data_IF_923151665008
#
_entry.id   IF_923151665008
#
_cell.length_a   1.000
_cell.length_b   1.000
_cell.length_c   1.000
_cell.angle_alpha   90.00
_cell.angle_beta   90.00
_cell.angle_gamma   90.00
#
_symmetry.space_group_name_H-M   'P 1'
#
loop_
_entity.id
_entity.type
_entity.pdbx_description
1 polymer ?
#
# COMPACT_ATOMS: atom_id res chain seq x y z
N UNK A 1 7.15 0.02 -15.54
CA UNK A 1 7.36 -1.22 -16.24
C UNK A 1 7.77 -1.27 -17.67
N UNK A 2 8.78 -2.55 -17.82
CA UNK A 2 9.33 -2.96 -19.00
C UNK A 2 8.82 -4.17 -19.40
N UNK A 3 8.39 -4.55 -21.18
CA UNK A 3 8.48 -5.90 -21.32
C UNK A 3 9.66 -5.93 -22.39
N UNK A 4 10.22 -7.32 -22.54
CA UNK A 4 11.23 -7.49 -22.72
C UNK A 4 10.92 -9.01 -23.76
N UNK A 5 11.73 -8.94 -24.81
CA UNK A 5 11.76 -10.31 -25.20
C UNK A 5 12.17 -11.29 -24.55
N UNK A 6 11.67 -12.66 -24.37
CA UNK A 6 12.77 -13.51 -23.74
C UNK A 6 13.47 -14.28 -23.88
N UNK A 7 13.91 -13.99 -25.37
CA UNK A 7 14.72 -14.89 -25.93
C UNK A 7 15.62 -13.96 -26.54
N UNK A 8 15.56 -12.70 -26.93
CA UNK A 8 16.47 -11.87 -27.28
C UNK A 8 16.98 -10.61 -26.31
N UNK A 9 16.39 -10.48 -25.26
CA UNK A 9 15.98 -9.11 -24.25
C UNK A 9 15.75 -8.16 -24.56
N UNK A 10 15.43 -8.44 -26.09
CA UNK A 10 15.42 -6.70 -26.65
C UNK A 10 14.00 -6.16 -26.34
N UNK A 11 13.96 -5.06 -25.87
CA UNK A 11 12.51 -3.89 -25.27
C UNK A 11 11.64 -3.88 -26.43
N UNK A 12 10.00 -4.82 -26.13
CA UNK A 12 9.53 -4.54 -26.84
C UNK A 12 8.01 -3.24 -26.51
N UNK A 13 8.25 -2.73 -25.09
CA UNK A 13 8.18 -1.58 -24.85
C UNK A 13 8.06 -1.43 -23.39
N UNK A 14 8.02 -0.05 -23.49
CA UNK A 14 8.08 -0.12 -21.41
C UNK A 14 6.70 1.31 -21.18
N UNK A 15 6.65 1.67 -20.25
CA UNK A 15 5.82 2.66 -19.99
C UNK A 15 6.54 3.27 -18.29
N UNK A 16 6.45 4.89 -17.93
CA UNK A 16 7.29 5.05 -16.64
C UNK A 16 6.10 5.83 -16.19
N UNK A 17 5.93 5.28 -14.90
CA UNK A 17 4.99 5.24 -13.87
C UNK A 17 5.14 6.76 -12.84
N UNK A 18 6.28 7.21 -13.15
CA UNK A 18 6.83 8.49 -12.42
C UNK A 18 8.33 9.48 -12.55
N UNK A 19 7.60 10.14 -13.63
CA UNK A 19 8.34 11.21 -13.92
C UNK A 19 9.40 11.35 -12.60
N UNK A 20 10.83 11.56 -12.83
CA UNK A 20 11.81 12.65 -11.46
C UNK A 20 11.31 11.81 -10.51
N UNK A 21 11.67 10.89 -10.23
CA UNK A 21 10.88 10.32 -8.53
C UNK A 21 11.92 10.87 -7.38
N UNK A 22 11.02 11.50 -6.45
CA UNK A 22 11.56 12.10 -5.18
C UNK A 22 10.41 11.53 -4.23
N UNK A 23 9.53 10.58 -4.65
CA UNK A 23 8.74 9.79 -3.40
C UNK A 23 8.99 8.57 -2.71
N UNK A 24 9.97 7.69 -3.29
CA UNK A 24 10.05 6.60 -3.71
C UNK A 24 8.84 5.35 -4.14
N UNK A 25 8.40 6.29 -5.37
CA UNK A 25 7.39 5.37 -5.29
C UNK A 25 6.54 4.86 -7.06
N UNK A 26 8.57 3.58 -6.33
CA UNK A 26 8.80 2.84 -7.26
C UNK A 26 7.50 1.33 -7.52
N UNK A 27 7.51 1.21 -8.79
CA UNK A 27 6.63 -0.82 -8.71
C UNK A 27 7.32 -1.64 -8.28
N UNK A 28 7.29 -2.08 -7.18
CA UNK A 28 7.60 -3.07 -5.73
C UNK A 28 7.20 -4.80 -6.22
N UNK A 29 6.24 -4.56 -6.84
CA UNK A 29 5.35 -6.37 -6.99
C UNK A 29 5.42 -6.94 -8.41
N UNK A 30 4.95 -8.13 -8.54
CA UNK A 30 4.97 -8.92 -10.11
C UNK A 30 3.84 -8.57 -10.38
N UNK A 31 3.90 -8.21 -11.69
CA UNK A 31 2.61 -7.72 -12.32
C UNK A 31 1.73 -8.77 -12.47
N UNK A 32 0.48 -8.69 -12.82
CA UNK A 32 -0.57 -9.65 -12.85
C UNK A 32 -0.72 -9.88 -14.40
N UNK A 33 -0.48 -11.10 -14.85
CA UNK A 33 -1.21 -11.26 -16.65
C UNK A 33 -2.81 -11.63 -16.09
N UNK A 34 -3.52 -10.88 -16.73
CA UNK A 34 -4.90 -11.07 -16.93
C UNK A 34 -5.73 -10.88 -18.69
N UNK A 35 -7.02 -11.54 -18.79
CA UNK A 35 -7.45 -11.83 -19.72
C UNK A 35 -8.51 -10.81 -19.08
N UNK A 36 -9.31 -9.63 -20.45
CA UNK A 36 -9.97 -9.13 -19.72
C UNK A 36 -10.79 -8.81 -20.53
N UNK A 37 -12.22 -8.48 -20.66
CA UNK A 37 -13.66 -7.83 -21.32
C UNK A 37 -14.03 -6.56 -21.32
N UNK A 38 -12.92 -5.51 -21.96
CA UNK A 38 -13.85 -3.91 -21.64
C UNK A 38 -14.24 -3.90 -23.12
N UNK A 39 -15.54 -3.23 -22.73
CA UNK A 39 -16.30 -3.09 -24.10
C UNK A 39 -17.01 -3.86 -25.07
N UNK A 40 -16.65 -5.46 -24.73
CA UNK A 40 -17.03 -6.38 -25.79
C UNK A 40 -15.76 -6.22 -26.05
N UNK A 41 -14.96 -6.28 -26.29
CA UNK A 41 -13.66 -6.36 -26.93
C UNK A 41 -12.34 -7.17 -25.66
N UNK A 42 -11.89 -8.37 -25.84
CA UNK A 42 -11.17 -9.29 -25.33
C UNK A 42 -9.60 -8.73 -25.25
N UNK A 43 -9.26 -8.42 -24.26
CA UNK A 43 -7.83 -7.75 -23.89
C UNK A 43 -6.88 -8.95 -23.18
N UNK A 44 -5.52 -9.49 -24.12
CA UNK A 44 -4.72 -9.52 -22.99
C UNK A 44 -4.02 -8.49 -22.85
N UNK A 45 -4.15 -8.56 -21.29
CA UNK A 45 -3.76 -7.09 -20.69
C UNK A 45 -2.40 -7.83 -19.50
N UNK A 46 -1.86 -6.16 -18.66
CA UNK A 46 -0.92 -6.75 -17.26
C UNK A 46 -1.60 -5.69 -16.58
N UNK A 47 -2.11 -5.82 -15.19
CA UNK A 47 -2.22 -5.21 -14.70
C UNK A 47 -1.16 -4.64 -13.75
N UNK A 48 -0.64 -3.64 -13.08
CA UNK A 48 0.19 -3.53 -11.98
C UNK A 48 -0.36 -2.71 -10.67
N UNK A 49 -0.29 -3.04 -9.59
CA UNK A 49 0.01 -2.04 -8.62
C UNK A 49 0.55 -1.08 -8.07
N UNK A 50 0.39 -0.10 -7.35
CA UNK A 50 1.03 0.79 -7.38
C UNK A 50 1.51 1.57 -5.89
N UNK A 51 2.99 1.94 -5.52
CA UNK A 51 3.09 2.44 -4.72
C UNK A 51 1.88 3.77 -4.16
N UNK A 52 1.91 4.40 -5.10
CA UNK A 52 0.84 5.51 -5.36
C UNK A 52 -0.89 5.30 -5.21
N UNK A 53 -0.90 4.01 -5.24
CA UNK A 53 -2.39 3.47 -4.97
C UNK A 53 -3.48 3.32 -6.46
N UNK A 54 -2.44 3.18 -7.49
CA UNK A 54 -2.50 3.57 -8.82
C UNK A 54 -3.10 1.98 -8.62
N UNK A 55 -4.02 1.59 -10.28
CA UNK A 55 -3.39 0.10 -10.93
C UNK A 55 -3.49 1.06 -12.10
N UNK A 56 -2.56 0.59 -12.94
CA UNK A 56 -1.61 0.87 -14.33
C UNK A 56 -1.99 -0.69 -15.20
N UNK A 57 -3.26 -0.38 -16.61
CA UNK A 57 -3.55 -1.12 -17.13
C UNK A 57 -3.63 -1.34 -18.68
N UNK A 58 -2.47 -2.00 -19.05
CA UNK A 58 -2.12 -2.40 -20.52
C UNK A 58 -2.19 -3.31 -20.91
N UNK A 59 -2.80 -3.04 -22.30
CA UNK A 59 -2.36 -4.27 -23.58
C UNK A 59 -1.04 -5.03 -23.42
N UNK A 60 -0.87 -5.91 -22.68
CA UNK A 60 0.69 -6.92 -22.41
C UNK A 60 1.22 -7.27 -23.57
N UNK A 61 0.83 -7.21 -25.09
CA UNK A 61 1.41 -7.29 -26.66
C UNK A 61 1.87 -5.70 -27.07
N UNK A 62 1.02 -4.34 -26.77
CA UNK A 62 1.32 -3.47 -27.46
C UNK A 62 2.10 -2.37 -26.47
N UNK A 63 1.48 -2.78 -25.57
CA UNK A 63 1.93 -1.16 -24.33
C UNK A 63 0.98 -0.50 -24.26
N UNK A 64 -0.39 -0.18 -25.40
CA UNK A 64 -0.90 0.56 -24.68
C UNK A 64 -1.95 0.61 -24.06
N UNK A 65 -2.28 1.79 -23.08
CA UNK A 65 -2.87 1.47 -22.57
C UNK A 65 -4.54 1.06 -22.37
N UNK A 66 -4.77 0.49 -21.43
CA UNK A 66 -6.78 -0.11 -21.41
C UNK A 66 -7.26 1.02 -21.95
N UNK A 67 -7.35 2.12 -20.64
CA UNK A 67 -7.70 3.59 -20.14
C UNK A 67 -6.72 4.32 -20.58
N UNK A 68 -7.61 5.98 -20.70
CA UNK A 68 -5.98 6.62 -20.96
C UNK A 68 -5.58 6.91 -19.78
N UNK A 69 -4.42 6.90 -19.54
CA UNK A 69 -3.02 7.88 -18.89
C UNK A 69 -2.76 9.33 -18.95
N UNK A 70 -3.22 10.43 -18.06
CA UNK A 70 -3.37 11.81 -18.77
C UNK A 70 -1.90 12.09 -17.96
N UNK A 71 -1.01 13.09 -17.98
CA UNK A 71 0.01 13.78 -17.80
C UNK A 71 -0.89 14.90 -17.28
N UNK A 72 -0.64 14.86 -15.88
CA UNK A 72 -1.47 15.84 -15.41
C UNK A 72 -0.44 16.77 -14.48
N UNK A 73 -0.52 18.06 -14.66
CA UNK A 73 -0.05 19.23 -13.61
C UNK A 73 0.56 18.82 -12.13
N UNK A 74 1.88 18.74 -11.66
CA UNK A 74 1.80 18.33 -10.51
C UNK A 74 2.44 20.09 -9.34
N UNK A 75 2.68 19.75 -8.12
CA UNK A 75 3.24 20.87 -7.88
C UNK A 75 5.11 20.64 -7.94
N UNK A 76 5.66 21.82 -8.37
CA UNK A 76 7.28 21.94 -8.70
C UNK A 76 7.90 23.17 -7.58
N UNK A 77 6.76 23.31 -7.02
CA UNK A 77 7.70 24.25 -6.04
C UNK A 77 8.37 23.53 -4.61
N UNK A 78 9.83 23.80 -4.23
CA UNK A 78 11.16 22.77 -3.40
C UNK A 78 11.50 23.91 -3.11
N UNK A 79 11.96 23.94 -1.90
CA UNK A 79 13.00 24.30 -1.36
C UNK A 79 14.49 23.87 -1.13
N UNK A 80 14.58 22.82 -1.78
CA UNK A 80 15.87 21.97 -2.07
C UNK A 80 16.66 23.08 -2.93
N UNK A 81 17.32 23.43 -2.59
CA UNK A 81 18.57 24.03 -3.85
C UNK A 81 19.31 23.17 -4.81
N UNK A 82 18.62 23.28 -5.97
CA UNK A 82 19.15 22.71 -7.29
C UNK A 82 18.28 21.49 -7.53
N UNK A 83 17.17 21.17 -6.94
CA UNK A 83 16.39 20.35 -6.86
C UNK A 83 14.98 20.98 -8.42
N UNK A 84 14.89 20.12 -9.13
CA UNK A 84 13.75 20.52 -10.02
C UNK A 84 13.13 19.77 -10.89
N UNK A 85 11.43 19.45 -9.83
CA UNK A 85 11.16 18.63 -9.84
C UNK A 85 10.23 18.36 -11.24
N UNK A 86 9.88 17.13 -12.02
CA UNK A 86 9.18 17.33 -12.97
C UNK A 86 7.73 17.75 -12.90
N UNK A 87 7.36 18.64 -14.13
CA UNK A 87 6.23 19.59 -14.14
C UNK A 87 5.00 18.64 -14.48
N UNK A 88 4.51 17.24 -14.83
CA UNK A 88 3.71 15.94 -14.61
C UNK A 88 4.20 15.57 -14.43
N UNK A 89 2.55 14.26 -13.99
CA UNK A 89 3.01 13.17 -14.12
C UNK A 89 1.84 12.58 -14.26
N UNK A 90 1.76 10.80 -14.84
CA UNK A 90 1.06 9.97 -14.90
C UNK A 90 0.08 9.85 -14.07
N UNK A 91 -1.53 10.09 -14.61
CA UNK A 91 -2.61 9.51 -13.94
C UNK A 91 -3.72 8.54 -14.56
N UNK A 92 -3.63 7.20 -14.31
CA UNK A 92 -4.60 6.62 -15.19
C UNK A 92 -6.02 7.26 -14.99
N UNK A 93 -7.00 7.61 -15.58
CA UNK A 93 -8.20 8.24 -15.45
C UNK A 93 -9.10 6.80 -14.53
N UNK A 94 -8.84 5.28 -15.74
CA UNK A 94 -9.50 4.13 -14.82
C UNK A 94 -8.39 3.09 -14.16
N UNK A 95 -8.47 2.14 -13.29
CA UNK A 95 -9.34 2.48 -12.40
C UNK A 95 -8.83 3.48 -11.20
N UNK A 96 -10.22 4.05 -10.77
CA UNK A 96 -9.78 4.98 -9.51
C UNK A 96 -9.04 4.48 -8.32
N UNK A 97 -7.87 5.79 -7.62
CA UNK A 97 -6.96 5.08 -7.06
C UNK A 97 -7.66 4.34 -5.75
N UNK A 98 -7.26 3.18 -5.39
CA UNK A 98 -7.40 2.17 -4.57
C UNK A 98 -6.89 2.47 -3.18
N UNK A 99 -6.25 3.37 -2.95
CA UNK A 99 -5.79 3.84 -1.84
C UNK A 99 -5.34 5.74 -1.18
N UNK A 100 -5.83 6.00 -0.51
CA UNK A 100 -5.59 7.57 -0.02
C UNK A 100 -4.79 8.24 -0.74
N UNK A 101 -5.35 9.34 -1.30
CA UNK A 101 -3.49 10.25 -1.65
C UNK A 101 -3.58 11.65 -1.36
N UNK A 102 -3.00 12.28 -0.82
CA UNK A 102 -2.24 13.99 -0.52
C UNK A 102 -2.93 13.40 1.03
N UNK A 103 -2.70 14.69 0.87
CA UNK A 103 -3.02 15.17 2.95
C UNK A 103 -3.55 16.76 3.06
N UNK A 104 -4.24 16.93 3.39
CA UNK A 104 -5.50 18.28 3.88
C UNK A 104 -5.48 18.06 5.72
N UNK A 105 -5.44 19.28 6.09
CA UNK A 105 -6.21 18.93 7.27
C UNK A 105 -7.05 18.16 7.53
N UNK A 106 -8.75 18.49 6.61
CA UNK A 106 -9.91 17.29 6.77
C UNK A 106 -9.43 15.67 7.15
N UNK A 107 -8.21 15.70 6.92
CA UNK A 107 -7.80 14.22 6.67
C UNK A 107 -6.89 13.97 8.51
N UNK A 108 -7.45 15.21 9.31
CA UNK A 108 -6.52 15.06 10.78
C UNK A 108 -7.72 13.40 11.27
N UNK A 109 -6.91 13.38 12.03
CA UNK A 109 -7.82 12.13 13.06
C UNK A 109 -8.45 12.57 13.81
N UNK A 110 -10.27 11.85 14.05
CA UNK A 110 -11.26 12.59 14.98
C UNK A 110 -11.66 11.46 15.87
N UNK A 111 -11.02 10.35 15.89
CA UNK A 111 -11.41 9.18 17.02
C UNK A 111 -11.60 9.69 18.31
N UNK A 112 -11.31 10.90 18.46
CA UNK A 112 -11.66 12.09 19.96
C UNK A 112 -11.35 13.71 19.88
N UNK A 113 -12.10 14.37 20.01
CA UNK A 113 -12.01 15.65 20.28
C UNK A 113 -10.54 16.17 20.39
N UNK A 114 -9.86 15.50 21.40
CA UNK A 114 -8.63 15.49 22.13
C UNK A 114 -7.71 15.03 21.08
N UNK A 115 -7.52 13.75 20.13
CA UNK A 115 -6.79 13.82 19.12
C UNK A 115 -7.29 14.44 18.32
N UNK A 116 -8.56 14.70 17.76
CA UNK A 116 -8.37 15.79 16.27
C UNK A 116 -7.45 16.63 16.62
N UNK A 117 -7.74 17.83 17.64
CA UNK A 117 -7.10 18.60 18.35
C UNK A 117 -5.45 18.37 18.25
N UNK A 118 -5.13 17.25 18.89
CA UNK A 118 -3.47 16.99 18.67
C UNK A 118 -2.81 16.60 17.05
N UNK A 119 -3.91 16.25 17.00
CA UNK A 119 -3.69 16.00 15.15
C UNK A 119 -3.54 16.93 14.11
N UNK A 120 -4.28 18.31 14.32
CA UNK A 120 -4.61 19.31 13.56
C UNK A 120 -3.11 19.96 13.91
N UNK A 121 -2.84 19.85 14.83
CA UNK A 121 -1.59 21.01 15.78
C UNK A 121 -0.25 20.52 15.06
N UNK A 122 -0.24 19.15 14.70
CA UNK A 122 1.03 18.52 14.52
C UNK A 122 0.52 18.50 12.68
N UNK A 123 -0.28 18.39 11.92
CA UNK A 123 -0.56 18.46 10.71
C UNK A 123 -0.07 19.69 10.19
N UNK A 124 -0.15 21.03 10.79
CA UNK A 124 0.01 22.45 10.36
C UNK A 124 1.72 22.39 10.41
N UNK A 125 2.54 21.27 11.05
CA UNK A 125 4.12 21.59 11.28
C UNK A 125 4.51 21.10 9.84
N UNK A 126 3.95 19.94 9.48
CA UNK A 126 4.57 20.02 8.23
C UNK A 126 3.70 20.92 6.72
N UNK A 127 4.17 20.21 5.48
CA UNK A 127 3.85 20.84 4.06
C UNK A 127 3.15 19.48 3.52
N UNK A 128 1.65 20.19 4.26
CA UNK A 128 0.44 19.44 3.07
C UNK A 128 -0.02 19.41 1.67
N UNK A 129 -0.43 18.76 0.83
CA UNK A 129 -0.76 19.07 -0.50
C UNK A 129 -1.16 17.46 -0.81
N UNK A 130 -1.21 17.66 -2.47
CA UNK A 130 -1.99 16.19 -3.16
C UNK A 130 -0.90 15.56 -3.35
N UNK A 131 -1.45 14.36 -4.17
CA UNK A 131 -0.25 13.53 -4.51
C UNK A 131 0.84 14.18 -5.12
N UNK A 132 2.38 13.58 -5.06
CA UNK A 132 3.36 14.35 -5.74
C UNK A 132 3.67 15.81 -5.44
N UNK A 133 3.34 16.10 -4.38
CA UNK A 133 4.23 17.16 -3.53
C UNK A 133 5.17 16.90 -3.20
N UNK A 134 6.35 18.28 -3.58
CA UNK A 134 7.30 17.99 -3.59
C UNK A 134 7.97 17.66 -2.17
N UNK A 135 9.26 16.77 -1.78
CA UNK A 135 9.76 17.17 -0.01
C UNK A 135 10.19 18.40 0.14
N UNK A 136 10.18 18.49 1.40
CA UNK A 136 10.68 19.95 1.83
C UNK A 136 11.28 20.08 3.31
N UNK A 137 12.30 20.91 3.17
CA UNK A 137 13.09 20.87 4.56
C UNK A 137 12.47 21.19 5.60
N UNK A 138 11.37 21.59 5.85
CA UNK A 138 9.81 21.59 6.84
C UNK A 138 9.55 20.32 6.79
N UNK A 139 9.70 19.24 5.90
CA UNK A 139 9.41 18.28 5.54
C UNK A 139 7.37 17.91 5.07
N UNK A 140 7.36 17.47 4.03
CA UNK A 140 6.14 17.28 3.51
C UNK A 140 5.90 15.55 4.20
N UNK A 141 4.41 15.89 4.26
CA UNK A 141 3.80 15.15 4.70
C UNK A 141 3.30 14.38 3.24
N UNK A 142 3.71 12.85 3.27
CA UNK A 142 3.60 12.37 2.27
C UNK A 142 2.31 11.28 2.35
N UNK A 143 1.35 10.89 1.47
CA UNK A 143 0.52 9.74 1.21
C UNK A 143 0.36 9.54 -0.37
N UNK A 144 -0.03 8.22 -0.34
CA UNK A 144 0.41 7.14 0.30
C UNK A 144 2.08 6.92 1.08
N UNK A 145 2.20 6.52 2.09
CA UNK A 145 3.55 6.96 2.64
C UNK A 145 4.55 6.25 2.09
N UNK A 146 5.57 6.53 2.42
CA UNK A 146 6.94 5.58 1.29
C UNK A 146 6.76 4.33 1.48
N UNK A 147 6.18 3.52 2.24
CA UNK A 147 5.69 2.13 1.81
C UNK A 147 4.80 2.13 0.91
N UNK A 148 3.93 3.11 0.53
CA UNK A 148 2.73 2.83 -0.30
C UNK A 148 1.87 2.37 0.13
N UNK A 149 0.70 2.65 -0.92
CA UNK A 149 -0.87 1.87 -0.91
C UNK A 149 -1.20 0.62 -1.04
N UNK A 150 0.14 0.31 -2.64
CA UNK A 150 0.07 -1.32 -2.01
C UNK A 150 2.23 -1.52 -2.34
N UNK A 151 2.43 -2.42 -1.88
CA UNK A 151 3.88 -3.00 -1.84
C UNK A 151 4.03 -4.42 -2.01
N UNK A 152 5.08 -4.54 -1.66
CA UNK A 152 5.91 -6.13 -2.40
C UNK A 152 4.72 -7.26 -2.14
N UNK A 153 3.55 -7.69 -1.49
CA UNK A 153 2.86 -8.34 -1.46
C UNK A 153 2.16 -8.80 -2.93
N UNK A 154 1.79 -7.44 -3.44
CA UNK A 154 1.22 -7.14 -4.95
C UNK A 154 -0.66 -7.28 -4.85
N UNK A 155 -0.99 -7.89 -6.07
CA UNK A 155 -2.10 -8.17 -6.14
C UNK A 155 -2.56 -9.72 -6.72
N UNK A 156 -4.03 -10.25 -6.44
CA UNK A 156 -3.97 -11.13 -6.93
C UNK A 156 -5.97 -11.41 -7.59
N UNK A 157 -5.41 -11.70 -8.86
CA UNK A 157 -6.40 -11.71 -9.94
C UNK A 157 -7.58 -12.85 -10.13
N UNK A 158 -8.83 -12.80 -9.55
CA UNK A 158 -10.03 -13.98 -10.25
C UNK A 158 -9.97 -14.03 -11.93
N UNK A 159 -9.57 -14.97 -12.35
CA UNK A 159 -9.95 -15.16 -13.80
C UNK A 159 -11.44 -15.24 -14.36
N UNK A 160 -12.41 -15.41 -13.38
CA UNK A 160 -13.86 -15.72 -13.06
C UNK A 160 -14.49 -14.69 -13.32
N UNK A 161 -14.22 -13.67 -12.38
CA UNK A 161 -14.72 -12.34 -11.93
C UNK A 161 -14.18 -11.20 -12.86
N UNK A 162 -13.06 -11.08 -13.04
CA UNK A 162 -12.22 -10.43 -13.57
C UNK A 162 -12.33 -9.30 -12.44
N UNK A 163 -11.96 -9.94 -11.34
CA UNK A 163 -11.43 -8.88 -9.88
C UNK A 163 -10.45 -9.04 -9.61
N UNK A 164 -9.47 -7.88 -9.15
CA UNK A 164 -8.01 -7.71 -8.77
C UNK A 164 -8.73 -7.44 -7.36
N UNK A 165 -7.80 -7.89 -6.81
CA UNK A 165 -7.62 -7.77 -5.26
C UNK A 165 -6.26 -7.21 -4.24
N UNK A 166 -6.85 -5.81 -3.94
CA UNK A 166 -5.12 -5.15 -3.24
C UNK A 166 -5.32 -5.16 -2.08
N UNK A 167 -4.70 -5.41 -1.12
CA UNK A 167 -4.16 -4.51 0.36
C UNK A 167 -3.67 -3.27 0.02
N UNK A 168 -4.36 -2.51 1.14
CA UNK A 168 -3.42 -1.33 1.31
C UNK A 168 -3.46 -0.77 2.21
N UNK A 169 -2.22 0.46 2.55
CA UNK A 169 -1.95 0.52 3.49
C UNK A 169 -2.26 2.07 3.35
N UNK A 170 -2.73 2.90 3.93
CA UNK A 170 -3.80 4.28 4.64
C UNK A 170 -2.86 5.07 5.29
N UNK A 171 -1.61 5.03 5.52
CA UNK A 171 -0.88 5.98 5.96
C UNK A 171 -0.18 6.94 5.94
N UNK A 172 0.66 7.89 6.63
CA UNK A 172 1.48 9.11 6.18
C UNK A 172 2.84 9.37 6.58
N UNK A 173 3.56 9.14 5.91
CA UNK A 173 5.20 9.31 6.49
C UNK A 173 5.63 10.85 5.68
N UNK A 174 6.10 11.51 6.79
CA UNK A 174 6.91 12.43 6.48
C UNK A 174 8.07 12.12 5.35
N UNK A 175 8.21 12.82 4.38
CA UNK A 175 9.23 13.27 3.93
C UNK A 175 10.09 14.61 3.65
N UNK A 176 10.79 14.32 4.61
CA UNK A 176 11.52 15.73 4.64
C UNK A 176 13.10 15.71 3.91
N UNK A 177 14.04 16.61 3.62
CA UNK A 177 15.59 17.00 3.21
C UNK A 177 15.86 17.47 3.57
N UNK A 178 17.27 17.40 3.79
CA UNK A 178 18.31 18.62 4.82
C UNK A 178 19.64 18.30 4.47
N UNK A 179 20.36 19.07 4.34
CA UNK A 179 21.53 19.17 3.91
C UNK A 179 22.10 17.99 4.94
N UNK A 180 23.35 17.05 4.38
CA UNK A 180 23.96 16.36 5.01
C UNK A 180 25.04 16.81 6.16
N UNK A 181 25.26 15.79 7.13
CA UNK A 181 26.08 16.02 8.29
C UNK A 181 27.66 16.25 7.82
N UNK A 182 28.38 17.63 7.16
CA UNK A 182 29.80 16.72 6.47
C UNK A 182 30.52 16.18 7.70
N UNK A 183 30.42 15.92 8.95
CA UNK A 183 30.99 14.47 9.58
C UNK A 183 31.14 13.35 9.39
N UNK A 184 29.92 13.40 8.51
CA UNK A 184 29.58 11.63 8.14
C UNK A 184 30.79 10.89 6.99
N UNK A 185 31.46 9.92 7.37
CA UNK A 185 32.10 9.38 6.43
C UNK A 185 31.40 8.91 5.38
N UNK A 186 32.32 8.58 4.41
CA UNK A 186 31.66 7.74 3.03
C UNK A 186 30.03 8.75 2.97
N UNK A 187 29.52 9.69 2.41
CA UNK A 187 28.69 10.26 2.26
C UNK A 187 29.27 11.52 0.95
N UNK A 188 29.14 11.58 0.21
CA UNK A 188 29.28 12.40 -1.41
C UNK A 188 27.84 13.35 -1.51
N UNK A 189 26.81 13.00 -1.11
CA UNK A 189 25.83 14.26 -1.09
C UNK A 189 25.76 15.27 -0.38
N UNK A 190 24.94 15.94 -0.70
CA UNK A 190 24.95 17.56 -0.42
C UNK A 190 23.48 17.52 0.50
N UNK A 191 22.46 16.63 0.25
CA UNK A 191 21.30 16.67 1.14
C UNK A 191 21.17 15.16 1.10
N UNK A 192 19.91 14.97 2.31
CA UNK A 192 19.53 13.66 2.51
C UNK A 192 18.30 13.87 3.28
N UNK A 193 17.81 12.46 2.81
CA UNK A 193 16.36 12.30 3.84
C UNK A 193 16.51 11.70 5.27
N UNK A 194 17.64 11.78 5.40
CA UNK A 194 17.80 10.92 6.92
C UNK A 194 17.93 12.41 8.02
N UNK A 195 17.01 13.08 8.11
CA UNK A 195 16.73 14.34 8.99
C UNK A 195 15.98 14.04 10.32
N UNK A 196 16.71 14.61 11.50
CA UNK A 196 16.34 15.01 12.36
C UNK A 196 14.44 15.13 13.28
N UNK A 197 13.92 15.46 12.06
CA UNK A 197 12.19 15.15 12.32
C UNK A 197 11.79 14.19 11.65
N UNK A 198 13.17 12.93 11.45
CA UNK A 198 11.86 11.44 10.87
C UNK A 198 12.15 11.88 9.18
N UNK A 199 13.55 11.98 8.74
CA UNK A 199 13.87 11.41 7.42
C UNK A 199 12.94 10.07 7.58
N UNK A 200 12.80 9.48 6.49
CA UNK A 200 12.66 7.73 5.69
C UNK A 200 13.19 6.75 6.61
N UNK A 201 14.55 7.01 7.29
CA UNK A 201 15.31 6.35 8.06
C UNK A 201 15.14 5.52 9.21
N UNK A 202 13.93 5.01 9.06
CA UNK A 202 13.12 3.73 9.80
C UNK A 202 12.86 2.71 8.94
N UNK A 203 13.32 2.45 8.02
CA UNK A 203 12.43 1.00 7.62
C UNK A 203 11.92 0.25 8.68
N UNK A 204 10.72 0.83 9.15
CA UNK A 204 9.61 0.27 9.38
C UNK A 204 9.38 -0.87 8.43
N UNK A 205 9.81 -1.97 8.55
CA UNK A 205 9.66 -3.03 7.73
C UNK A 205 8.38 -3.35 7.85
N UNK A 206 8.15 -3.19 9.07
CA UNK A 206 6.37 -4.29 9.72
C UNK A 206 5.59 -3.35 10.29
N UNK A 207 4.76 -2.20 9.55
CA UNK A 207 3.59 -1.51 9.94
C UNK A 207 3.52 -0.47 11.31
N UNK A 208 4.21 0.36 11.94
CA UNK A 208 4.59 1.29 12.95
C UNK A 208 5.45 2.66 11.85
N UNK A 209 4.11 3.29 12.57
CA UNK A 209 4.92 4.88 12.43
C UNK A 209 6.51 4.69 13.57
N UNK A 210 7.64 5.08 13.36
CA UNK A 210 8.50 5.20 14.04
C UNK A 210 7.57 6.21 14.55
N UNK A 211 7.59 6.14 16.26
CA UNK A 211 7.04 7.64 16.95
C UNK A 211 8.01 8.39 17.07
N UNK A 212 7.84 9.48 16.08
CA UNK A 212 8.63 10.86 16.25
C UNK A 212 8.59 11.04 17.64
N UNK A 213 9.50 10.75 18.22
CA UNK A 213 9.94 10.93 19.52
C UNK A 213 9.40 12.74 20.10
N UNK A 214 8.68 13.16 19.52
CA UNK A 214 7.47 14.26 19.37
C UNK A 214 6.48 14.37 19.50
N UNK A 215 5.67 13.30 18.98
CA UNK A 215 4.12 13.31 18.41
C UNK A 215 3.49 12.94 20.20
N UNK A 216 2.63 13.90 20.35
CA UNK A 216 1.95 13.43 21.69
C UNK A 216 0.68 12.69 21.47
N UNK A 217 0.71 12.19 19.88
CA UNK A 217 -0.34 11.13 19.75
C UNK A 217 0.68 9.69 19.96
N UNK A 218 1.73 10.10 20.04
CA UNK A 218 2.34 8.65 20.22
C UNK A 218 2.10 7.65 18.66
N UNK A 219 1.38 6.70 18.87
CA UNK A 219 1.08 5.46 18.02
C UNK A 219 -0.01 5.51 17.44
N UNK A 220 -0.45 6.67 18.21
CA UNK A 220 -2.51 7.15 16.64
C UNK A 220 -1.90 7.63 15.61
N UNK A 221 -2.18 7.25 14.59
CA UNK A 221 -1.91 7.59 12.96
C UNK A 221 -2.67 9.37 13.04
N UNK A 222 -1.90 10.51 12.69
CA UNK A 222 -2.19 11.57 12.11
C UNK A 222 -3.98 11.62 11.36
N UNK A 223 -4.06 10.85 10.71
CA UNK A 223 -5.25 10.92 9.45
C UNK A 223 -5.99 9.83 10.13
N UNK A 224 -7.45 10.14 9.83
CA UNK A 224 -8.84 9.01 10.43
C UNK A 224 -8.57 7.40 10.01
N UNK A 225 -8.84 6.61 10.61
CA UNK A 225 -8.82 5.39 10.30
C UNK A 225 -10.03 4.85 9.08
N UNK A 226 -9.96 4.06 8.11
CA UNK A 226 -9.28 2.58 8.98
C UNK A 226 -7.91 2.69 7.96
N UNK A 227 -6.59 2.27 9.18
CA UNK A 227 -5.43 2.27 8.65
C UNK A 227 -5.07 1.53 7.43
N UNK A 228 -5.52 0.57 7.25
CA UNK A 228 -5.77 -0.83 6.22
C UNK A 228 -6.65 -0.90 5.70
N UNK A 229 -6.74 -1.60 4.42
CA UNK A 229 -7.89 -1.94 3.65
C UNK A 229 -8.01 -2.92 2.58
N UNK A 230 -9.17 -3.93 2.33
CA UNK A 230 -8.95 -5.22 0.94
C UNK A 230 -9.63 -4.73 0.40
N UNK A 231 -9.38 -4.35 -0.75
CA UNK A 231 -9.84 -4.02 -1.97
C UNK A 231 -9.99 -4.15 -3.56
N UNK A 232 -11.24 -4.53 -3.85
CA UNK A 232 -11.57 -5.41 -4.97
C UNK A 232 -12.06 -4.23 -6.14
N UNK A 233 -11.05 -4.54 -7.37
CA UNK A 233 -10.94 -3.71 -8.48
C UNK A 233 -11.62 -4.35 -9.98
N UNK A 234 -13.01 -3.96 -10.06
CA UNK A 234 -13.35 -4.68 -11.31
C UNK A 234 -12.46 -4.17 -12.73
N UNK A 235 -11.57 -5.09 -13.21
CA UNK A 235 -10.67 -4.55 -14.05
C UNK A 235 -11.35 -5.11 -15.61
N UNK A 236 -12.88 -5.10 -15.74
CA UNK A 236 -13.52 -5.26 -16.79
C UNK A 236 -14.12 -3.76 -17.00
N UNK A 237 -14.47 -2.98 -16.18
CA UNK A 237 -15.55 -2.27 -15.88
C UNK A 237 -14.13 -0.93 -16.01
N UNK A 238 -13.43 -1.39 -15.21
CA UNK A 238 -12.17 -0.10 -14.67
C UNK A 238 -12.21 0.90 -13.29
N UNK A 239 -13.22 0.04 -12.06
CA UNK A 239 -13.76 0.81 -10.76
C UNK A 239 -13.74 -0.24 -9.96
N UNK A 240 -13.95 0.74 -8.97
CA UNK A 240 -13.53 -0.20 -7.52
C UNK A 240 -15.10 -0.95 -6.92
N UNK A 241 -15.01 -2.29 -7.22
CA UNK A 241 -15.96 -3.33 -6.79
C UNK A 241 -16.90 -3.02 -5.19
N UNK A 242 -15.48 -3.13 -4.45
CA UNK A 242 -15.69 -2.95 -3.00
C UNK A 242 -14.69 -2.61 -2.31
N UNK A 243 -14.96 -1.93 -1.13
CA UNK A 243 -13.45 -1.21 0.13
C UNK A 243 -14.18 -1.83 1.26
N UNK A 244 -13.29 -2.83 1.88
CA UNK A 244 -13.65 -2.80 3.74
C UNK A 244 -12.48 -2.69 4.53
N UNK A 245 -12.22 -2.29 5.49
CA UNK A 245 -11.04 -2.31 6.42
C UNK A 245 -10.40 -3.45 7.10
N UNK A 246 -9.30 -3.69 6.95
CA UNK A 246 -8.15 -5.31 7.21
C UNK A 246 -8.03 -4.45 8.32
N UNK A 247 -8.22 -5.90 8.89
CA UNK A 247 -7.29 -5.71 10.24
C UNK A 247 -7.83 -5.27 11.22
N UNK A 248 -7.19 -6.05 12.97
CA UNK A 248 -7.83 -5.39 13.89
C UNK A 248 -7.29 -3.79 14.44
N UNK A 249 -6.00 -3.79 13.62
CA UNK A 249 -5.70 -2.58 14.37
C UNK A 249 -3.86 -2.68 15.44
N UNK A 250 -3.96 -2.36 15.60
CA UNK A 250 -2.17 -1.98 16.42
C UNK A 250 -3.16 -1.94 18.02
N UNK A 251 -2.61 -2.92 18.60
CA UNK A 251 -3.06 -2.90 20.38
C UNK A 251 -2.50 -1.58 21.17
N UNK A 252 -1.46 -0.95 20.30
CA UNK A 252 -1.03 0.21 21.04
C UNK A 252 -1.78 1.13 20.93
N UNK A 253 -2.32 1.58 19.05
CA UNK A 253 -3.49 2.66 19.75
C UNK A 253 -4.71 2.02 20.34
N UNK A 254 -5.13 0.62 20.28
CA UNK A 254 -6.23 0.49 20.98
C UNK A 254 -6.38 0.88 22.61
N UNK A 255 -5.38 0.62 23.33
CA UNK A 255 -5.14 0.79 24.32
C UNK A 255 -4.08 2.39 24.75
N UNK A 256 -4.03 3.43 23.67
CA UNK A 256 -4.14 4.44 24.43
C UNK A 256 -4.89 4.70 25.33
N UNK A 257 -4.11 6.01 26.28
CA UNK A 257 -4.88 6.78 27.52
C UNK A 257 -6.38 7.79 26.41
N UNK A 258 -5.49 8.12 25.39
CA UNK A 258 -6.25 9.34 25.32
C UNK A 258 -7.92 8.68 24.27
N UNK A 259 -7.85 7.02 24.06
CA UNK A 259 -8.89 6.74 23.55
C UNK A 259 -9.79 5.41 24.62
N UNK A 260 -9.13 5.49 25.67
CA UNK A 260 -10.22 4.26 27.13
C UNK A 260 -11.35 4.37 26.95
N UNK A 261 -11.55 5.37 26.63
CA UNK A 261 -13.25 5.61 26.91
C UNK A 261 -14.23 5.89 25.80
N UNK A 262 -13.22 5.43 24.62
CA UNK A 262 -14.19 5.14 23.49
C UNK A 262 -14.03 3.79 22.42
N UNK A 263 -15.52 3.71 22.31
CA UNK A 263 -15.44 2.91 21.30
C UNK A 263 -15.25 2.59 20.26
N UNK A 264 -13.99 1.97 19.94
CA UNK A 264 -13.20 1.76 18.80
C UNK A 264 -13.69 1.31 17.63
N UNK A 265 -13.72 1.49 16.41
CA UNK A 265 -14.21 0.61 15.16
C UNK A 265 -14.15 -1.29 15.35
N UNK A 266 -13.88 -2.29 15.26
CA UNK A 266 -14.08 -3.48 15.32
C UNK A 266 -12.33 -3.75 14.34
N UNK A 267 -12.24 -2.61 13.41
CA UNK A 267 -11.49 -2.74 12.13
C UNK A 267 -11.01 -1.63 11.93
N UNK A 268 -9.69 -0.93 12.42
CA UNK A 268 -9.39 0.19 12.42
C UNK A 268 -8.34 -0.12 11.68
N UNK A 269 -7.94 -1.40 10.97
CA UNK A 269 -7.07 -1.36 9.86
C UNK A 269 -5.52 -1.66 10.33
N UNK A 270 -4.96 -2.84 9.76
CA UNK A 270 -3.45 -3.54 10.20
C UNK A 270 -3.01 -3.04 8.80
N UNK A 271 -2.05 -1.95 8.75
CA UNK A 271 -0.80 -1.50 8.03
C UNK A 271 0.06 -2.97 7.38
N UNK A 272 0.38 -3.26 5.96
CA UNK A 272 1.63 -4.03 5.80
C UNK A 272 1.52 -4.32 4.92
N UNK A 273 3.08 -5.04 4.03
CA UNK A 273 3.20 -5.16 2.39
C UNK A 273 2.71 -6.50 2.12
N UNK A 274 2.05 -7.61 2.83
CA UNK A 274 1.62 -8.57 2.29
C UNK A 274 0.34 -8.72 1.40
N UNK A 275 0.27 -9.32 0.16
CA UNK A 275 -0.46 -9.29 -0.97
C UNK A 275 -1.71 -10.69 -0.01
N UNK A 276 -3.12 -10.47 -0.73
CA UNK A 276 -3.84 -11.56 -0.60
C UNK A 276 -3.65 -12.71 -1.82
N UNK A 277 -4.14 -13.52 -1.54
CA UNK A 277 -4.51 -14.74 -2.05
C UNK A 277 -6.30 -15.15 -2.79
N UNK A 278 -6.38 -15.46 -4.34
CA UNK A 278 -7.49 -15.75 -4.49
C UNK A 278 -8.13 -17.28 -4.73
N UNK A 279 -9.24 -17.77 -4.30
CA UNK A 279 -9.35 -19.12 -4.73
C UNK A 279 -10.71 -19.44 -5.65
N UNK A 280 -10.55 -20.54 -6.61
CA UNK A 280 -11.55 -20.42 -7.50
C UNK A 280 -12.98 -21.20 -6.59
N UNK A 281 -12.62 -20.95 -5.37
CA UNK A 281 -13.79 -21.04 -4.47
C UNK A 281 -14.73 -19.81 -4.36
N UNK A 282 -13.92 -18.25 -4.76
CA UNK A 282 -14.92 -17.26 -4.50
C UNK A 282 -14.52 -16.92 -3.02
N UNK A 283 -13.25 -17.83 -2.11
CA UNK A 283 -12.59 -17.31 -1.24
C UNK A 283 -10.76 -16.33 -1.36
N UNK A 284 -10.98 -15.09 -1.00
CA UNK A 284 -9.80 -14.24 -0.55
C UNK A 284 -9.23 -14.66 0.59
N UNK A 285 -7.78 -14.89 0.67
CA UNK A 285 -6.87 -15.45 1.71
C UNK A 285 -5.76 -14.06 2.10
N UNK A 286 -5.91 -13.53 3.51
CA UNK A 286 -4.98 -12.28 3.32
C UNK A 286 -4.84 -12.50 4.88
N UNK A 287 -3.04 -12.57 4.89
CA UNK A 287 -2.79 -12.45 6.37
C UNK A 287 -2.16 -10.86 6.58
N UNK A 288 -0.77 -10.46 7.35
CA UNK A 288 0.07 -9.83 7.79
C UNK A 288 -0.25 -8.48 8.57
N UNK A 289 0.47 -8.19 10.06
CA UNK A 289 0.45 -7.27 10.95
C UNK A 289 0.01 -7.69 12.29
N UNK A 290 -0.72 -8.81 11.76
CA UNK A 290 -1.56 -9.04 13.08
C UNK A 290 -1.83 -10.92 13.43
N UNK A 291 -2.23 -11.67 14.65
CA UNK A 291 -1.67 -12.79 14.73
C UNK A 291 -3.10 -13.74 13.89
N UNK A 292 -3.22 -13.38 12.73
CA UNK A 292 -4.46 -14.26 12.54
C UNK A 292 -4.60 -14.27 10.51
N UNK A 293 -4.42 -15.28 10.34
CA UNK A 293 -4.97 -15.63 8.67
C UNK A 293 -6.76 -15.10 8.36
N UNK A 294 -7.13 -14.73 7.51
CA UNK A 294 -8.26 -13.99 7.29
C UNK A 294 -8.53 -14.70 6.24
N UNK A 295 -10.31 -15.02 6.25
CA UNK A 295 -11.23 -15.24 4.75
C UNK A 295 -11.70 -14.61 4.57
N UNK A 296 -12.23 -14.07 3.37
CA UNK A 296 -13.25 -13.25 2.74
C UNK A 296 -13.84 -13.63 2.08
N UNK A 297 -15.38 -13.36 1.94
CA UNK A 297 -16.08 -13.78 0.66
C UNK A 297 -15.77 -12.15 -0.72
N UNK A 298 -15.37 -13.32 -2.11
CA UNK A 298 -14.47 -12.84 -2.96
C UNK A 298 -15.56 -11.55 -3.41
N UNK A 299 -16.70 -11.67 -3.79
CA UNK A 299 -17.99 -11.13 -4.12
C UNK A 299 -17.83 -9.67 -3.73
N UNK A 300 -17.96 -9.96 -2.04
CA UNK A 300 -18.49 -8.79 -1.01
C UNK A 300 -17.37 -7.89 -0.37
N UNK A 301 -16.08 -8.79 -0.02
CA UNK A 301 -15.61 -8.16 0.50
C UNK A 301 -15.72 -9.02 2.21
N UNK A 302 -17.20 -9.39 2.78
CA UNK A 302 -17.35 -10.46 4.07
C UNK A 302 -16.24 -11.09 4.23
N UNK A 303 -16.13 -10.59 5.61
CA UNK A 303 -14.91 -11.61 6.32
C UNK A 303 -16.16 -12.89 6.37
N UNK A 304 -15.32 -13.71 6.04
CA UNK A 304 -15.40 -15.21 6.24
C UNK A 304 -15.86 -15.59 7.78
N UNK A 305 -13.94 -15.49 8.02
CA UNK A 305 -13.85 -15.85 9.28
C UNK A 305 -12.03 -15.75 9.21
N UNK A 306 -11.71 -15.65 10.70
CA UNK A 306 -10.09 -15.73 11.02
C UNK A 306 -9.83 -16.74 11.62
N UNK A 307 -8.60 -17.25 11.17
CA UNK A 307 -8.20 -18.42 12.25
C UNK A 307 -6.75 -17.60 12.79
N UNK A 308 -6.89 -17.47 14.58
CA UNK A 308 -5.58 -17.22 15.33
C UNK A 308 -4.13 -18.08 14.35
N UNK A 309 -2.86 -17.05 14.51
CA UNK A 309 -1.74 -17.85 14.47
C UNK A 309 -0.92 -17.69 15.89
N UNK A 310 0.29 -18.02 15.96
CA UNK A 310 1.16 -18.20 16.92
C UNK A 310 2.13 -16.74 16.72
N UNK A 311 2.44 -16.66 16.00
CA UNK A 311 2.81 -15.15 15.75
C UNK A 311 2.38 -14.80 14.16
N UNK A 312 2.40 -13.36 14.18
CA UNK A 312 1.81 -12.43 13.48
C UNK A 312 2.38 -13.08 11.65
N UNK A 313 1.54 -12.97 11.02
CA UNK A 313 1.98 -13.75 9.81
C UNK A 313 2.33 -12.48 9.09
N UNK A 314 3.46 -12.53 8.18
CA UNK A 314 4.76 -12.17 7.66
C UNK A 314 4.78 -12.70 5.87
N UNK A 315 4.16 -13.32 5.65
CA UNK A 315 4.17 -13.28 3.97
C UNK A 315 2.99 -13.46 3.21
N UNK A 316 2.68 -13.56 2.20
CA UNK A 316 1.34 -13.99 1.43
C UNK A 316 1.19 -15.30 1.37
N UNK A 317 -0.04 -15.35 1.47
CA UNK A 317 -0.34 -16.64 1.75
C UNK A 317 -0.59 -17.63 0.37
N UNK A 318 -0.36 -18.88 0.59
CA UNK A 318 -0.54 -19.91 -0.60
C UNK A 318 -1.34 -21.16 -0.64
N UNK A 319 -1.81 -21.60 -1.61
CA UNK A 319 -2.42 -23.04 -1.59
C UNK A 319 -1.91 -23.70 -2.84
N UNK A 320 -1.91 -25.21 -2.19
CA UNK A 320 -1.59 -26.25 -3.26
C UNK A 320 -2.77 -27.58 -2.54
N UNK A 321 -2.75 -28.52 -3.52
CA UNK A 321 -3.23 -29.73 -3.13
C UNK A 321 -1.87 -31.11 -2.79
N UNK A 322 -2.06 -31.82 -1.95
CA UNK A 322 -1.43 -32.30 -1.71
C UNK A 322 -1.38 -33.75 -2.35
N UNK A 323 -1.20 -34.78 -2.40
CA UNK A 323 -0.97 -36.41 -3.54
C UNK A 323 -2.50 -37.19 -3.56
N UNK A 324 -3.02 -36.92 -2.08
CA UNK A 324 -4.48 -37.15 -1.69
C UNK A 324 -5.65 -36.63 -1.96
N UNK A 325 -5.61 -35.15 -2.67
CA UNK A 325 -6.00 -34.50 -2.82
C UNK A 325 -6.87 -33.20 -1.82
N UNK A 326 -6.14 -33.31 -0.94
CA UNK A 326 -6.26 -32.15 0.07
C UNK A 326 -5.54 -31.25 -0.35
N UNK A 327 -6.53 -30.17 -0.06
CA UNK A 327 -6.34 -28.71 0.26
C UNK A 327 -5.71 -27.63 1.19
N UNK A 328 -4.46 -27.02 1.13
CA UNK A 328 -3.31 -26.58 2.02
C UNK A 328 -3.10 -25.69 1.99
N UNK A 329 -4.37 -24.04 2.12
CA UNK A 329 -3.36 -22.82 2.74
C UNK A 329 -2.19 -23.08 3.37
N UNK A 330 -1.26 -22.06 2.87
CA UNK A 330 0.15 -21.98 3.64
C UNK A 330 0.38 -20.51 4.08
N UNK A 331 0.94 -20.24 5.29
CA UNK A 331 1.65 -18.80 5.58
C UNK A 331 2.59 -18.74 5.61
N UNK A 332 3.51 -18.11 5.84
CA UNK A 332 4.27 -17.68 6.70
C UNK A 332 4.32 -16.52 8.13
N UNK A 333 4.74 -16.88 9.06
CA UNK A 333 4.68 -16.37 10.27
C UNK A 333 5.71 -15.85 11.21
N UNK A 334 6.02 -14.85 11.89
CA UNK A 334 6.84 -14.95 13.10
C UNK A 334 7.73 -14.39 12.23
N UNK A 335 9.55 -14.02 12.59
CA UNK A 335 10.58 -13.50 12.13
C UNK A 335 11.63 -14.36 12.53
N UNK A 336 13.26 -14.20 12.64
CA UNK A 336 14.37 -14.50 12.85
C UNK A 336 13.90 -16.00 13.42
N UNK A 337 14.35 -16.15 14.61
CA UNK A 337 13.99 -17.85 15.13
C UNK A 337 12.70 -18.20 15.18
N UNK A 338 11.44 -17.48 15.12
CA UNK A 338 10.50 -17.96 15.50
C UNK A 338 9.54 -18.16 14.18
N UNK A 339 10.60 -17.38 12.82
CA UNK A 339 9.95 -17.86 11.78
C UNK A 339 9.48 -19.23 11.37
N UNK A 340 8.59 -19.52 10.77
CA UNK A 340 7.70 -21.01 10.14
C UNK A 340 6.68 -20.67 8.87
N UNK A 341 6.38 -21.80 8.39
CA UNK A 341 5.57 -21.94 7.64
C UNK A 341 4.55 -22.64 8.25
N UNK A 342 3.33 -22.07 7.86
CA UNK A 342 2.09 -23.16 8.99
C UNK A 342 1.25 -23.76 7.98
N UNK A 343 0.53 -24.31 7.42
CA UNK A 343 0.09 -25.52 7.03
C UNK A 343 -1.77 -25.32 7.21
N UNK A 344 -2.82 -24.81 6.69
CA UNK A 344 -4.07 -24.85 7.32
C UNK A 344 -4.69 -25.81 6.31
N UNK A 345 -5.77 -26.94 6.78
CA UNK A 345 -6.54 -27.60 6.14
C UNK A 345 -8.06 -27.32 6.50
N UNK A 346 -9.21 -27.77 5.78
CA UNK A 346 -10.96 -28.49 6.47
C UNK A 346 -9.89 -29.42 7.27
N UNK A 347 -11.28 -29.41 8.62
CA UNK A 347 -11.09 -30.72 9.18
C UNK A 347 -11.28 -32.22 8.46
N UNK A 348 -11.27 -32.67 8.97
CA UNK A 348 -11.53 -34.40 8.19
C UNK A 348 -13.35 -34.55 8.33
N UNK A 349 -13.93 -34.98 7.42
CA UNK A 349 -15.65 -35.10 8.12
C UNK A 349 -15.82 -36.25 8.74
#
# INVERSE_FOLDING_TARGET
LVCLNARTGEREWHFQTVHHGLWDYDLTSAPNLVSLNVDGRNIEAVAEVSKQGFTYVFDRVTGEPVWPIEERPVDTDTDVPGEVPYPTQPFPTKPPPFAGQGVTLEDANDLTPEVHRLAVAELETYRLGPLFTPPSARGTLQRPRVDGGANWGGAAFDPSSGLLYVRTSEGTSPNQVCKTDPGLPDVDVEYTNNCPRGGSGGFALFGGSAPTERSQLGPIPLIKPPYARLVAIDLNQGEIAWRVPFGEGSRLIRNHPLLRDVELPDRLGTPGANGPMVTAGGVVFLGGGDPYLYAFDAATGREISRVATEFRTSGNPMTYRSREGRQYVVIAMGAGPDARLVAFSLPEE
#
